data_IF_150758183997
#
_entry.id   IF_150758183997
#
_cell.length_a   1.000
_cell.length_b   1.000
_cell.length_c   1.000
_cell.angle_alpha   90.00
_cell.angle_beta   90.00
_cell.angle_gamma   90.00
#
_symmetry.space_group_name_H-M   'P 1'
#
loop_
_entity.id
_entity.type
_entity.pdbx_description
1 polymer ?
#
# COMPACT_ATOMS: atom_id res chain seq x y z
N UNK A 1 -28.42 -39.07 -0.86
CA UNK A 1 -28.53 -39.47 0.89
C UNK A 1 -27.88 -37.99 1.51
N UNK A 2 -27.88 -36.79 1.28
CA UNK A 2 -26.61 -35.64 1.14
C UNK A 2 -27.75 -34.83 2.12
N UNK A 3 -28.91 -34.62 2.60
CA UNK A 3 -29.77 -33.99 2.44
C UNK A 3 -29.39 -32.92 4.28
N UNK A 4 -28.46 -34.28 5.02
CA UNK A 4 -28.41 -33.70 6.25
C UNK A 4 -27.05 -32.97 6.74
N UNK A 5 -26.29 -33.22 5.86
CA UNK A 5 -24.49 -32.71 5.64
C UNK A 5 -24.46 -31.23 5.74
N UNK A 6 -25.09 -30.32 5.50
CA UNK A 6 -24.99 -29.57 5.44
C UNK A 6 -26.20 -28.54 6.07
N UNK A 7 -26.44 -29.55 7.24
CA UNK A 7 -27.66 -28.82 8.29
C UNK A 7 -26.91 -27.06 8.90
N UNK A 8 -27.41 -26.15 8.26
CA UNK A 8 -26.82 -24.48 8.93
C UNK A 8 -25.91 -24.56 10.12
N UNK A 9 -26.45 -25.31 11.02
CA UNK A 9 -25.78 -25.87 12.48
C UNK A 9 -24.70 -26.11 12.68
N UNK A 10 -24.19 -27.70 11.43
CA UNK A 10 -22.59 -27.77 11.09
C UNK A 10 -22.21 -26.60 11.04
N UNK A 11 -22.17 -25.88 9.66
CA UNK A 11 -21.57 -24.61 9.34
C UNK A 11 -21.52 -23.63 10.33
N UNK A 12 -22.54 -23.61 10.96
CA UNK A 12 -22.57 -22.41 12.21
C UNK A 12 -21.21 -22.47 12.91
N UNK A 13 -21.16 -24.16 13.50
CA UNK A 13 -20.13 -24.46 14.60
C UNK A 13 -18.52 -24.58 14.25
N UNK A 14 -18.75 -24.89 12.74
CA UNK A 14 -17.22 -24.74 11.89
C UNK A 14 -16.77 -23.31 11.58
N UNK A 15 -17.62 -22.80 11.72
CA UNK A 15 -17.15 -21.10 11.59
C UNK A 15 -16.66 -20.96 13.19
N UNK A 16 -17.64 -20.77 14.05
CA UNK A 16 -17.33 -20.73 15.12
C UNK A 16 -15.83 -21.20 15.49
N UNK A 17 -15.58 -22.55 15.24
CA UNK A 17 -14.20 -22.95 15.41
C UNK A 17 -13.18 -22.58 14.23
N UNK A 18 -13.02 -21.75 13.36
CA UNK A 18 -12.72 -20.86 12.72
C UNK A 18 -12.12 -19.90 13.20
N UNK A 19 -13.43 -18.91 13.87
CA UNK A 19 -13.26 -17.31 14.20
C UNK A 19 -12.56 -17.58 15.49
N UNK A 20 -12.52 -18.82 16.58
CA UNK A 20 -11.16 -19.40 17.88
C UNK A 20 -9.99 -19.10 17.55
N UNK A 21 -9.75 -20.18 16.34
CA UNK A 21 -8.51 -20.10 15.45
C UNK A 21 -7.74 -18.99 15.60
N UNK A 22 -8.26 -18.28 14.41
CA UNK A 22 -7.57 -17.09 13.45
C UNK A 22 -8.60 -15.80 14.55
N UNK A 23 -9.13 -15.90 15.44
CA UNK A 23 -9.53 -14.85 15.56
C UNK A 23 -10.43 -14.06 14.78
N UNK A 24 -11.38 -13.30 15.27
CA UNK A 24 -12.57 -12.24 14.83
C UNK A 24 -12.43 -11.48 13.92
N UNK A 25 -10.83 -10.65 14.24
CA UNK A 25 -10.28 -10.05 13.36
C UNK A 25 -9.64 -10.32 12.17
N UNK A 26 -8.78 -11.37 12.12
CA UNK A 26 -8.44 -11.91 10.70
C UNK A 26 -9.36 -12.67 9.42
N UNK A 27 -10.26 -13.11 10.37
CA UNK A 27 -11.37 -13.55 9.00
C UNK A 27 -11.79 -12.45 8.31
N UNK A 28 -12.23 -11.45 8.63
CA UNK A 28 -12.67 -10.46 7.84
C UNK A 28 -11.49 -9.51 6.77
N UNK A 29 -10.87 -9.83 7.27
CA UNK A 29 -8.93 -9.45 6.50
C UNK A 29 -8.47 -10.48 5.75
N UNK A 30 -8.23 -11.60 5.89
CA UNK A 30 -8.17 -12.64 4.92
C UNK A 30 -9.09 -12.58 4.07
N UNK A 31 -11.09 -12.56 4.22
CA UNK A 31 -11.51 -12.41 3.35
C UNK A 31 -11.72 -11.24 2.46
N UNK A 32 -11.15 -10.32 2.97
CA UNK A 32 -11.09 -9.01 1.99
C UNK A 32 -9.90 -8.90 1.45
N UNK A 33 -8.71 -9.49 1.12
CA UNK A 33 -7.58 -9.71 0.52
C UNK A 33 -7.75 -11.06 -1.02
N UNK A 34 -8.78 -11.50 -0.60
CA UNK A 34 -9.35 -12.59 -1.12
C UNK A 34 -10.31 -12.61 -2.02
N UNK A 35 -11.26 -11.91 -1.13
CA UNK A 35 -12.66 -11.97 -2.25
C UNK A 35 -11.80 -10.24 -3.21
N UNK A 36 -10.88 -9.73 -2.96
CA UNK A 36 -10.54 -8.27 -4.13
C UNK A 36 -9.82 -9.02 -5.17
N UNK A 37 -8.79 -10.28 -5.28
CA UNK A 37 -8.35 -11.15 -6.35
C UNK A 37 -9.53 -11.52 -6.97
N UNK A 38 -10.71 -12.31 -6.40
CA UNK A 38 -11.60 -12.87 -6.66
C UNK A 38 -12.71 -11.66 -7.58
N UNK A 39 -12.56 -10.30 -7.07
CA UNK A 39 -13.07 -9.60 -7.91
C UNK A 39 -13.00 -9.34 -9.19
N UNK A 40 -11.23 -9.53 -8.94
CA UNK A 40 -10.49 -8.82 -10.20
C UNK A 40 -10.71 -10.12 -11.37
N UNK A 41 -10.38 -11.53 -11.42
CA UNK A 41 -10.22 -12.08 -11.68
C UNK A 41 -11.71 -12.70 -12.15
N UNK A 42 -12.97 -12.18 -11.41
CA UNK A 42 -14.80 -12.32 -11.69
C UNK A 42 -14.75 -11.07 -13.21
N UNK A 43 -13.99 -9.99 -13.05
CA UNK A 43 -14.36 -9.02 -13.66
C UNK A 43 -13.77 -9.49 -15.56
N UNK A 44 -12.32 -9.69 -15.37
CA UNK A 44 -11.77 -10.16 -16.61
C UNK A 44 -12.60 -11.25 -17.20
N UNK A 45 -12.81 -12.30 -16.42
CA UNK A 45 -13.40 -13.69 -16.89
C UNK A 45 -15.09 -13.27 -17.35
N UNK A 46 -15.63 -11.72 -16.93
CA UNK A 46 -16.74 -11.16 -17.51
C UNK A 46 -16.63 -10.90 -19.02
N UNK A 47 -15.46 -10.01 -18.63
CA UNK A 47 -15.09 -8.91 -19.77
C UNK A 47 -14.77 -9.85 -21.01
N UNK A 48 -14.22 -11.14 -20.96
CA UNK A 48 -13.93 -12.35 -21.70
C UNK A 48 -15.71 -12.47 -22.69
N UNK A 49 -16.36 -12.84 -21.75
CA UNK A 49 -17.70 -13.58 -21.51
C UNK A 49 -18.75 -12.34 -22.09
N UNK A 50 -18.33 -11.29 -22.30
CA UNK A 50 -19.56 -10.33 -22.53
C UNK A 50 -18.90 -9.30 -23.69
N UNK A 51 -17.88 -9.71 -24.15
CA UNK A 51 -17.21 -8.94 -25.29
C UNK A 51 -17.79 -9.94 -26.28
N UNK A 52 -18.90 -10.78 -26.27
CA UNK A 52 -19.43 -11.74 -27.49
C UNK A 52 -20.85 -10.88 -27.25
N UNK A 53 -21.46 -9.79 -26.42
CA UNK A 53 -22.47 -9.03 -26.03
C UNK A 53 -22.59 -7.46 -25.50
N UNK A 54 -22.31 -7.00 -26.68
CA UNK A 54 -22.07 -4.68 -26.43
C UNK A 54 -20.92 -4.22 -25.59
N UNK A 55 -19.96 -3.32 -26.54
CA UNK A 55 -19.31 -2.79 -25.51
C UNK A 55 -20.18 -1.70 -24.67
N UNK A 56 -19.61 -1.18 -23.65
CA UNK A 56 -19.33 0.42 -22.86
C UNK A 56 -18.33 0.26 -22.05
N UNK A 57 -17.16 0.52 -21.31
CA UNK A 57 -16.52 0.42 -19.92
C UNK A 57 -16.92 1.17 -19.05
N UNK A 58 -17.63 0.87 -17.80
CA UNK A 58 -17.37 1.73 -16.69
C UNK A 58 -16.23 1.15 -15.98
N UNK A 59 -15.63 1.70 -15.88
CA UNK A 59 -14.33 2.26 -14.79
C UNK A 59 -15.01 2.00 -13.12
N UNK A 60 -14.73 1.17 -12.85
CA UNK A 60 -15.03 1.42 -11.57
C UNK A 60 -13.79 1.86 -10.35
N UNK A 61 -14.44 3.03 -9.60
CA UNK A 61 -13.09 3.86 -9.32
C UNK A 61 -12.83 2.84 -8.27
N UNK A 62 -11.25 2.99 -8.03
CA UNK A 62 -11.06 2.25 -6.75
C UNK A 62 -11.26 2.85 -5.29
N UNK A 63 -11.52 2.14 -4.94
CA UNK A 63 -12.13 2.45 -3.03
C UNK A 63 -10.81 2.00 -2.42
N UNK A 64 -9.88 2.97 -2.43
CA UNK A 64 -9.16 3.13 -1.51
C UNK A 64 -9.77 3.01 -0.05
N UNK A 65 -9.51 1.72 1.27
CA UNK A 65 -9.12 2.12 2.43
C UNK A 65 -7.61 2.00 2.31
N UNK A 66 -6.60 3.17 2.79
CA UNK A 66 -5.20 3.24 3.29
C UNK A 66 -5.20 2.07 4.06
N UNK A 67 -4.33 0.99 4.54
CA UNK A 67 -4.21 0.60 5.67
C UNK A 67 -2.25 0.08 5.15
N UNK A 68 -1.50 1.26 4.59
CA UNK A 68 0.22 0.96 4.88
C UNK A 68 -0.04 1.53 6.76
N UNK A 69 -0.09 0.14 7.52
CA UNK A 69 0.65 0.05 8.69
C UNK A 69 2.13 -0.06 8.79
N UNK A 70 2.65 0.51 8.04
CA UNK A 70 4.42 0.39 8.12
C UNK A 70 4.94 1.97 9.09
N UNK A 71 4.94 1.70 10.40
CA UNK A 71 5.63 2.38 11.29
C UNK A 71 6.20 2.92 10.63
N UNK A 72 6.43 4.27 10.63
CA UNK A 72 7.38 5.20 9.69
C UNK A 72 9.04 4.99 10.96
N UNK A 73 9.83 4.55 9.99
CA UNK A 73 11.09 4.73 10.21
C UNK A 73 11.85 4.46 8.75
N UNK A 74 12.18 5.97 8.21
CA UNK A 74 13.09 6.00 7.24
C UNK A 74 14.25 4.76 7.63
N UNK A 75 14.61 4.05 6.25
CA UNK A 75 15.92 3.37 6.65
C UNK A 75 16.80 4.48 6.03
N UNK A 76 17.76 4.94 7.20
CA UNK A 76 18.57 5.48 6.70
C UNK A 76 19.55 4.40 6.02
N UNK A 77 20.36 5.63 4.87
CA UNK A 77 21.27 4.70 3.72
C UNK A 77 22.40 4.36 5.02
N UNK A 78 22.38 2.84 4.78
CA UNK A 78 23.60 2.58 5.85
C UNK A 78 24.97 2.50 5.12
N UNK A 79 25.07 4.10 5.90
CA UNK A 79 26.38 4.12 5.31
C UNK A 79 27.52 3.78 6.21
N UNK A 80 28.35 2.77 5.39
CA UNK A 80 28.95 1.89 5.49
C UNK A 80 29.80 2.37 6.70
N UNK A 81 29.82 1.81 7.67
CA UNK A 81 30.73 1.60 9.32
C UNK A 81 30.87 3.20 9.73
N UNK A 82 30.16 4.19 9.55
CA UNK A 82 30.32 5.36 10.15
C UNK A 82 29.37 5.35 11.42
N UNK A 83 29.48 5.95 12.65
CA UNK A 83 28.65 6.33 13.83
C UNK A 83 28.17 7.62 13.28
N UNK A 84 26.74 7.88 13.47
CA UNK A 84 26.00 9.08 12.89
C UNK A 84 25.91 9.83 14.35
N UNK A 85 26.42 11.67 14.48
CA UNK A 85 26.80 12.36 15.50
C UNK A 85 25.14 12.83 15.32
N UNK A 86 24.67 13.20 16.20
CA UNK A 86 23.33 14.10 16.73
C UNK A 86 23.60 15.63 16.10
N UNK A 87 22.49 15.88 15.70
CA UNK A 87 21.48 17.54 15.32
C UNK A 87 22.46 18.80 16.02
N UNK A 88 22.77 19.44 15.88
CA UNK A 88 22.23 21.05 15.74
C UNK A 88 22.19 21.72 14.77
N UNK A 89 20.85 22.12 14.30
CA UNK A 89 20.56 23.67 14.48
C UNK A 89 21.11 24.49 13.72
N UNK A 90 20.26 24.85 12.44
CA UNK A 90 19.37 26.01 12.40
C UNK A 90 20.57 27.56 12.31
N UNK A 91 20.74 28.23 11.34
CA UNK A 91 21.08 30.06 11.77
C UNK A 91 20.09 30.20 9.71
N UNK A 92 19.77 31.68 10.12
CA UNK A 92 18.87 32.23 8.93
C UNK A 92 19.84 33.20 8.41
N UNK A 93 19.26 33.19 6.94
CA UNK A 93 18.98 34.47 5.91
C UNK A 93 19.76 35.35 6.35
N UNK A 94 20.94 36.06 5.62
CA UNK A 94 20.63 37.63 4.85
C UNK A 94 21.25 37.88 3.46
N UNK A 95 20.59 38.10 2.80
CA UNK A 95 20.83 38.91 1.29
C UNK A 95 21.33 40.14 1.30
N UNK A 96 22.35 40.33 0.05
CA UNK A 96 22.85 41.39 -0.45
C UNK A 96 24.57 42.10 0.05
N UNK A 97 25.60 42.12 -0.75
CA UNK A 97 25.62 43.38 -2.06
C UNK A 97 26.80 43.23 -2.63
N UNK A 98 26.93 43.86 -3.89
CA UNK A 98 27.27 43.92 -5.44
C UNK A 98 28.41 43.74 -5.79
N UNK A 99 28.84 43.98 -6.93
CA UNK A 99 30.17 42.97 -7.50
C UNK A 99 31.49 44.53 -7.79
N UNK A 100 32.58 43.92 -7.88
CA UNK A 100 33.64 45.12 -7.87
C UNK A 100 34.71 43.84 -8.75
N UNK A 101 34.46 44.17 -10.02
CA UNK A 101 35.46 44.83 -10.43
C UNK A 101 36.86 44.94 -10.28
N UNK A 102 37.99 44.73 -11.44
CA UNK A 102 39.16 44.90 -10.87
C UNK A 102 40.59 44.39 -10.92
N UNK A 103 41.46 44.41 -12.33
CA UNK A 103 42.59 44.08 -12.15
C UNK A 103 42.97 42.44 -12.80
N UNK A 104 43.65 42.18 -13.81
CA UNK A 104 44.56 42.91 -14.54
C UNK A 104 45.70 41.88 -14.70
N UNK A 105 45.83 41.31 -16.12
CA UNK A 105 46.82 40.70 -16.45
C UNK A 105 48.41 41.00 -15.58
N UNK A 106 49.44 40.13 -15.66
CA UNK A 106 49.82 39.35 -16.84
C UNK A 106 50.89 38.14 -16.62
N UNK A 107 50.77 37.66 -17.78
CA UNK A 107 51.98 36.45 -18.24
C UNK A 107 53.10 36.73 -17.93
N UNK A 108 53.67 35.70 -16.78
CA UNK A 108 55.25 35.61 -17.27
C UNK A 108 55.54 33.78 -17.50
#
# INVERSE_FOLDING_TARGET
MFGNAVKPTHILILVIVIILLFGAKRLPDLARSVGQSLKIFKSEVKDLTDDKDKGTPTAPVAGTPASYTTPATPPAPYTNGGIPDPVVAAEPVRPAEPPVEGGGQPRV
#
